data_IF_956489731504
#
_entry.id   IF_956489731504
#
_cell.length_a   1.000
_cell.length_b   1.000
_cell.length_c   1.000
_cell.angle_alpha   90.00
_cell.angle_beta   90.00
_cell.angle_gamma   90.00
#
_symmetry.space_group_name_H-M   'P 1'
#
loop_
_entity.id
_entity.type
_entity.pdbx_description
1 polymer ?
#
# COMPACT_ATOMS: atom_id res chain seq x y z
N UNK A 1 -13.94 12.97 17.30
CA UNK A 1 -13.41 11.97 16.22
C UNK A 1 -15.01 11.61 15.59
N UNK A 2 -15.02 11.79 14.30
CA UNK A 2 -16.40 12.07 13.42
C UNK A 2 -16.66 10.18 13.37
N UNK A 3 -17.01 9.36 13.55
CA UNK A 3 -17.38 7.79 13.08
C UNK A 3 -17.06 7.61 11.85
N UNK A 4 -16.00 6.92 11.73
CA UNK A 4 -15.93 6.79 10.13
C UNK A 4 -17.30 5.41 9.71
N UNK A 5 -18.44 6.17 8.62
CA UNK A 5 -19.52 5.39 8.06
C UNK A 5 -18.99 3.93 7.71
N UNK A 6 -19.99 3.00 8.45
CA UNK A 6 -19.86 1.61 7.94
C UNK A 6 -19.65 1.11 6.44
N UNK A 7 -20.38 1.85 5.46
CA UNK A 7 -20.51 1.80 4.27
C UNK A 7 -19.16 2.13 3.76
N UNK A 8 -18.47 2.93 4.14
CA UNK A 8 -17.26 3.46 4.09
C UNK A 8 -16.21 2.85 3.91
N UNK A 9 -15.80 2.38 5.18
CA UNK A 9 -15.35 1.02 5.74
C UNK A 9 -15.18 -0.09 5.14
N UNK A 10 -16.06 -0.65 4.43
CA UNK A 10 -16.32 -1.67 3.62
C UNK A 10 -15.74 -1.45 2.33
N UNK A 11 -16.43 0.17 1.49
CA UNK A 11 -15.75 0.11 0.21
C UNK A 11 -14.36 0.59 0.49
N UNK A 12 -13.61 0.84 1.25
CA UNK A 12 -12.32 1.25 1.61
C UNK A 12 -11.32 -0.33 1.89
N UNK A 13 -12.38 -1.47 1.87
CA UNK A 13 -10.78 -2.51 2.41
C UNK A 13 -10.64 -2.50 0.25
N UNK A 14 -11.66 -2.50 -0.37
CA UNK A 14 -11.09 -3.01 -1.67
C UNK A 14 -10.50 -1.72 -2.56
N UNK A 15 -9.38 -3.06 -3.47
CA UNK A 15 -8.13 -2.34 -4.08
C UNK A 15 -7.95 -1.27 -4.63
N UNK A 16 -7.19 -0.30 -4.23
CA UNK A 16 -7.30 0.44 -4.97
C UNK A 16 -5.98 0.52 -6.31
N UNK A 17 -6.74 0.92 -7.79
CA UNK A 17 -6.22 1.05 -8.97
C UNK A 17 -5.17 2.34 -8.73
N UNK A 18 -4.97 3.06 -8.43
CA UNK A 18 -4.19 3.90 -8.42
C UNK A 18 -4.02 4.86 -6.45
N UNK A 19 -2.69 5.36 -6.34
CA UNK A 19 -2.47 6.20 -4.84
C UNK A 19 -1.73 6.97 -5.45
N UNK A 20 -1.82 8.63 -4.43
CA UNK A 20 -0.56 9.40 -4.71
C UNK A 20 0.46 9.02 -4.03
N UNK A 21 1.35 9.17 -5.13
CA UNK A 21 2.68 9.29 -4.71
C UNK A 21 3.68 11.01 -4.67
N UNK A 22 2.60 11.36 -3.48
CA UNK A 22 3.54 12.43 -3.09
C UNK A 22 4.68 13.10 -3.48
N UNK A 23 4.58 13.99 -4.45
CA UNK A 23 6.68 14.50 -5.07
C UNK A 23 7.29 15.35 -4.15
N UNK A 24 6.76 15.30 -2.68
CA UNK A 24 7.32 15.68 -1.55
C UNK A 24 7.63 14.88 -0.63
N UNK A 25 7.12 13.47 -1.03
CA UNK A 25 6.98 12.70 -0.01
C UNK A 25 8.51 12.14 0.83
N UNK A 26 9.66 12.12 -0.13
CA UNK A 26 11.19 12.29 0.20
C UNK A 26 11.47 13.29 1.35
N UNK A 27 10.52 14.41 1.48
CA UNK A 27 10.72 15.30 2.67
C UNK A 27 10.35 14.85 3.99
N UNK A 28 9.39 13.56 4.25
CA UNK A 28 8.97 12.51 5.34
C UNK A 28 10.30 12.51 6.08
N UNK A 29 11.02 12.82 7.25
CA UNK A 29 11.25 12.61 8.14
C UNK A 29 11.59 10.68 8.10
N UNK A 30 10.26 10.22 8.12
CA UNK A 30 10.35 8.60 7.77
C UNK A 30 10.98 8.22 6.33
N UNK A 31 10.90 8.94 5.61
CA UNK A 31 11.66 8.13 4.40
C UNK A 31 13.05 9.21 4.12
N UNK A 32 13.40 9.90 4.69
CA UNK A 32 14.77 10.58 4.98
C UNK A 32 15.78 9.79 5.85
N UNK A 33 15.12 9.38 7.13
CA UNK A 33 15.40 7.85 7.52
C UNK A 33 15.66 6.60 6.07
N UNK A 34 14.70 6.17 5.67
CA UNK A 34 14.47 4.51 4.98
C UNK A 34 16.05 5.59 4.27
N UNK A 35 15.84 6.44 2.84
CA UNK A 35 16.97 6.97 2.25
C UNK A 35 18.69 6.95 2.94
N UNK A 36 18.29 7.48 4.52
CA UNK A 36 19.92 6.99 5.05
C UNK A 36 20.17 6.05 5.16
N UNK A 37 19.47 5.37 5.52
CA UNK A 37 18.98 3.69 6.15
C UNK A 37 20.04 2.48 4.81
N UNK A 38 19.29 2.88 3.65
CA UNK A 38 18.57 1.68 3.00
C UNK A 38 19.00 2.27 1.15
N UNK A 39 19.49 3.41 1.09
CA UNK A 39 19.81 4.39 0.10
C UNK A 39 17.88 4.43 -0.63
N UNK A 40 18.38 4.71 -2.51
CA UNK A 40 17.26 4.79 -3.06
C UNK A 40 16.93 3.26 -3.54
N UNK A 41 17.51 2.57 -3.22
CA UNK A 41 16.52 1.01 -3.36
C UNK A 41 16.30 0.42 -2.74
N UNK A 42 16.33 1.11 -1.36
CA UNK A 42 15.10 0.62 -0.17
C UNK A 42 13.84 1.80 -0.41
N UNK A 43 14.02 2.80 -0.98
CA UNK A 43 12.90 3.94 -1.28
C UNK A 43 12.20 3.37 -2.11
N UNK A 44 12.64 2.53 -3.09
CA UNK A 44 11.83 1.96 -4.41
C UNK A 44 10.72 0.60 -3.94
N UNK A 45 12.27 0.15 -2.88
CA UNK A 45 11.19 -1.28 -2.76
C UNK A 45 10.42 -1.08 -1.78
N UNK A 46 9.84 -0.25 -0.81
CA UNK A 46 8.86 0.56 -0.51
C UNK A 46 8.43 0.95 -1.36
N UNK A 47 8.16 1.54 -2.12
CA UNK A 47 7.00 2.19 -3.03
C UNK A 47 6.11 0.89 -4.05
N UNK A 48 7.49 -0.14 -4.00
CA UNK A 48 6.82 -1.13 -4.71
C UNK A 48 5.92 -2.07 -3.57
N UNK A 49 6.27 -2.15 -1.70
CA UNK A 49 5.82 -2.24 -1.07
C UNK A 49 3.99 -1.62 -0.73
N UNK A 50 4.39 -0.71 -1.51
CA UNK A 50 3.03 0.12 -1.48
C UNK A 50 2.24 0.18 -2.10
N UNK A 51 2.77 -0.59 -3.34
CA UNK A 51 2.08 -0.73 -4.95
C UNK A 51 0.98 -1.89 -4.06
N UNK A 52 2.09 -2.88 -3.70
CA UNK A 52 1.03 -4.37 -3.64
C UNK A 52 0.33 -4.18 -2.39
N UNK A 53 0.25 -3.62 -1.47
CA UNK A 53 -0.74 -2.80 -0.21
C UNK A 53 -1.87 -1.95 -1.16
N UNK A 54 -1.80 -1.66 -1.74
CA UNK A 54 -2.60 -1.20 -2.99
C UNK A 54 -3.42 -2.35 -3.49
N UNK A 55 -2.68 -3.22 -3.94
CA UNK A 55 -3.57 -3.97 -5.11
C UNK A 55 -3.79 -4.76 -4.28
N UNK A 56 -3.99 -5.46 -2.80
CA UNK A 56 -4.86 -6.28 -2.23
C UNK A 56 -5.69 -5.79 -1.32
N UNK A 57 -6.65 -6.94 -1.26
CA UNK A 57 -7.80 -6.39 -0.70
C UNK A 57 -7.33 -5.99 1.15
N UNK A 58 -8.54 -5.50 1.75
CA UNK A 58 -7.75 -4.82 3.21
C UNK A 58 -6.14 -4.20 3.06
N UNK A 59 -5.46 -4.22 1.93
CA UNK A 59 -4.35 -3.48 2.51
C UNK A 59 -3.42 -3.50 3.13
N UNK A 60 -3.51 -5.14 3.24
CA UNK A 60 -2.97 -5.63 4.47
C UNK A 60 -1.68 -6.79 3.82
N UNK A 61 -0.69 -7.11 4.26
CA UNK A 61 -0.05 -8.31 3.72
C UNK A 61 0.43 -9.51 5.32
N UNK A 62 0.01 -10.82 5.01
CA UNK A 62 -0.08 -12.14 5.87
C UNK A 62 1.41 -12.33 5.77
N UNK A 63 2.34 -12.81 6.44
CA UNK A 63 3.71 -13.18 6.15
C UNK A 63 3.84 -14.39 7.35
N UNK A 64 3.95 -15.55 6.99
CA UNK A 64 4.09 -16.74 8.05
C UNK A 64 4.79 -17.82 7.51
N UNK A 65 4.85 -17.97 6.38
CA UNK A 65 6.20 -18.84 6.03
C UNK A 65 7.09 -18.30 5.56
N UNK A 66 8.22 -19.04 5.38
CA UNK A 66 9.01 -18.79 4.54
C UNK A 66 8.97 -18.64 3.12
N UNK A 67 7.83 -19.40 2.93
CA UNK A 67 7.67 -19.29 0.83
C UNK A 67 6.86 -17.58 1.00
N UNK A 68 6.61 -17.21 2.10
CA UNK A 68 5.34 -15.42 2.12
C UNK A 68 6.63 -14.55 1.79
N UNK A 69 8.02 -14.88 2.55
CA UNK A 69 9.22 -14.18 2.59
C UNK A 69 9.51 -14.26 1.39
N UNK A 70 9.32 -14.96 0.94
CA UNK A 70 10.47 -15.05 -1.08
C UNK A 70 9.36 -14.62 -2.19
N UNK A 71 8.36 -14.70 -1.90
CA UNK A 71 7.05 -14.13 -2.41
C UNK A 71 7.17 -12.39 -2.35
N UNK A 72 7.33 -12.09 -1.12
CA UNK A 72 7.54 -10.67 -1.04
C UNK A 72 8.84 -9.95 -1.22
N UNK A 73 9.39 -10.75 -1.24
CA UNK A 73 11.00 -10.45 -1.83
C UNK A 73 11.01 -10.26 -3.23
N UNK A 74 10.39 -11.37 -4.17
CA UNK A 74 10.35 -11.19 -5.26
C UNK A 74 9.27 -9.90 -5.49
N UNK A 75 7.92 -9.79 -5.17
CA UNK A 75 7.00 -8.69 -5.31
C UNK A 75 8.16 -7.50 -5.31
N UNK A 76 8.66 -6.99 -4.07
CA UNK A 76 9.75 -5.55 -3.68
C UNK A 76 10.59 -5.43 -4.53
N UNK A 77 11.33 -6.67 -5.12
CA UNK A 77 12.68 -6.83 -5.75
C UNK A 77 13.78 -6.85 -4.94
N UNK A 78 13.44 -7.80 -4.26
CA UNK A 78 14.79 -7.75 -3.07
C UNK A 78 14.99 -9.14 -3.07
N UNK A 79 14.76 -9.65 -3.98
CA UNK A 79 15.28 -11.15 -4.46
C UNK A 79 16.58 -11.36 -4.71
N UNK A 80 17.27 -12.01 -3.78
CA UNK A 80 18.80 -12.38 -4.40
C UNK A 80 18.98 -13.53 -5.41
N UNK A 81 19.78 -13.11 -6.30
CA UNK A 81 19.86 -14.17 -7.80
C UNK A 81 21.08 -14.72 -7.40
N UNK A 82 21.48 -15.88 -6.50
CA UNK A 82 22.62 -16.65 -6.52
C UNK A 82 22.77 -17.66 -5.35
N UNK A 83 23.93 -18.36 -5.14
CA UNK A 83 24.06 -19.65 -4.10
C UNK A 83 23.03 -19.46 -2.78
N UNK A 84 22.60 -20.05 -2.25
CA UNK A 84 21.31 -19.66 -1.47
C UNK A 84 20.81 -18.41 -1.39
N UNK A 85 19.89 -18.37 -2.51
CA UNK A 85 19.52 -17.16 -2.54
C UNK A 85 18.39 -16.57 -1.72
N UNK A 86 17.33 -18.22 -1.72
CA UNK A 86 16.24 -18.07 -0.62
C UNK A 86 16.51 -17.94 0.97
N UNK A 87 17.46 -18.38 1.57
CA UNK A 87 17.87 -17.63 2.83
C UNK A 87 18.02 -16.86 3.28
N UNK A 88 19.05 -15.51 2.27
CA UNK A 88 19.41 -14.46 2.42
C UNK A 88 18.55 -13.61 1.70
N UNK A 89 17.36 -14.26 0.99
CA UNK A 89 16.15 -13.12 0.30
C UNK A 89 15.38 -13.18 1.38
N UNK A 90 15.23 -13.83 2.12
CA UNK A 90 14.25 -14.01 3.43
C UNK A 90 14.67 -13.01 4.48
N UNK A 91 16.20 -13.16 5.20
CA UNK A 91 16.99 -12.15 5.59
C UNK A 91 16.75 -11.42 5.73
N UNK A 92 17.13 -10.47 4.42
CA UNK A 92 16.99 -9.83 3.51
C UNK A 92 16.04 -8.58 4.09
N UNK A 93 14.99 -9.46 3.64
CA UNK A 93 13.42 -9.06 3.87
C UNK A 93 12.54 -8.58 4.68
N UNK A 94 13.40 -9.38 5.85
CA UNK A 94 12.70 -9.58 7.26
C UNK A 94 13.38 -8.13 7.70
N UNK A 95 14.94 -7.71 7.90
CA UNK A 95 15.73 -6.81 8.18
C UNK A 95 14.68 -5.49 7.77
N UNK A 96 14.56 -5.45 6.36
CA UNK A 96 14.15 -4.00 5.48
C UNK A 96 12.37 -3.98 6.08
N UNK A 97 11.85 -4.97 6.76
CA UNK A 97 10.86 -4.47 7.07
C UNK A 97 10.68 -3.92 8.36
N UNK A 98 11.48 -5.02 9.09
CA UNK A 98 12.10 -4.38 10.44
C UNK A 98 12.51 -3.27 10.65
N UNK A 99 13.25 -2.49 9.73
CA UNK A 99 13.29 -1.16 9.92
C UNK A 99 12.25 -0.35 9.18
N UNK A 100 11.22 -0.56 8.25
CA UNK A 100 10.60 -0.11 7.81
C UNK A 100 9.31 0.39 9.25
N UNK A 101 9.05 -0.86 10.01
CA UNK A 101 8.49 -1.09 11.01
C UNK A 101 9.64 0.14 12.07
N UNK A 102 10.58 0.03 12.12
CA UNK A 102 11.06 0.99 13.14
C UNK A 102 11.09 2.50 12.93
N UNK A 103 11.37 2.77 12.00
CA UNK A 103 10.80 4.45 11.71
C UNK A 103 9.59 4.43 11.34
N UNK A 104 8.26 3.73 11.55
CA UNK A 104 7.32 3.91 11.19
C UNK A 104 6.53 4.18 10.04
N UNK A 105 7.12 3.42 8.55
CA UNK A 105 6.68 4.35 7.22
C UNK A 105 5.29 2.73 7.40
N UNK A 106 5.88 1.76 8.20
CA UNK A 106 4.92 0.42 8.11
C UNK A 106 4.14 0.44 9.96
N UNK A 107 3.72 -0.24 10.23
CA UNK A 107 2.76 -0.95 11.40
C UNK A 107 1.81 -2.39 10.83
N UNK A 108 1.95 -3.05 12.36
CA UNK A 108 1.16 -4.36 12.65
C UNK A 108 0.06 -3.86 12.78
N UNK A 109 -0.77 -4.77 12.22
CA UNK A 109 -2.54 -4.94 12.77
C UNK A 109 -2.65 -5.71 13.33
N UNK A 110 -3.73 -5.48 14.57
CA UNK A 110 -4.26 -6.63 15.50
C UNK A 110 -4.06 -7.89 15.03
N UNK A 111 -3.69 -8.92 13.55
CA UNK A 111 -3.70 -9.60 13.73
C UNK A 111 -1.71 -10.10 13.42
N UNK A 112 -0.82 -8.67 13.39
CA UNK A 112 0.29 -9.26 13.31
C UNK A 112 0.75 -9.03 11.65
N UNK A 113 -0.72 -8.24 10.47
CA UNK A 113 -0.39 -8.12 9.38
C UNK A 113 0.47 -6.91 8.70
N UNK A 114 1.46 -7.14 7.87
CA UNK A 114 1.87 -5.69 7.36
C UNK A 114 1.15 -5.02 6.89
N UNK A 115 0.87 -3.39 7.25
CA UNK A 115 0.08 -2.39 6.86
C UNK A 115 1.23 -1.00 7.00
N UNK A 116 -0.15 0.03 6.01
CA UNK A 116 0.77 1.25 6.00
C UNK A 116 -0.10 2.25 6.76
N UNK A 117 -0.23 3.13 7.32
CA UNK A 117 -1.25 4.16 7.30
C UNK A 117 -1.47 5.25 6.50
N UNK A 118 -0.44 4.90 5.37
CA UNK A 118 -0.36 5.90 4.24
C UNK A 118 -1.67 5.00 3.80
N UNK A 119 -1.12 4.03 3.47
CA UNK A 119 -2.19 2.97 2.44
C UNK A 119 -3.66 3.28 3.40
N UNK A 120 -3.84 3.10 4.33
CA UNK A 120 -5.07 2.64 4.88
C UNK A 120 -5.82 4.36 4.94
N UNK A 121 -5.09 5.03 4.66
CA UNK A 121 -5.79 7.09 4.41
C UNK A 121 -6.26 6.93 3.22
N UNK A 122 -5.05 6.66 2.49
CA UNK A 122 -5.93 6.32 0.93
C UNK A 122 -7.37 6.10 0.71
N UNK A 123 -6.85 4.67 1.33
CA UNK A 123 -8.10 3.12 0.90
C UNK A 123 -9.36 4.13 1.58
N UNK A 124 -9.25 4.85 2.93
CA UNK A 124 -10.10 5.86 3.05
C UNK A 124 -11.19 6.65 2.72
N UNK A 125 -10.19 7.54 1.70
CA UNK A 125 -10.30 8.54 0.79
C UNK A 125 -11.18 7.68 -0.42
N UNK A 126 -10.80 6.95 -0.40
CA UNK A 126 -11.18 5.94 -1.99
C UNK A 126 -12.73 5.61 -1.65
N UNK A 127 -12.89 4.76 -0.31
CA UNK A 127 -13.68 4.29 0.15
C UNK A 127 -14.86 5.76 0.43
N UNK A 128 -15.06 6.33 0.79
CA UNK A 128 -15.90 7.93 0.30
C UNK A 128 -16.00 7.84 -0.65
N UNK A 129 -15.30 7.91 -1.80
CA UNK A 129 -15.22 8.39 -3.57
C UNK A 129 -16.48 7.22 -3.87
N UNK A 130 -16.09 5.85 -3.53
CA UNK A 130 -16.69 4.75 -4.19
C UNK A 130 -18.68 4.93 -3.44
N UNK A 131 -18.44 5.38 -2.16
CA UNK A 131 -20.19 5.43 -1.20
C UNK A 131 -20.91 6.92 -2.53
N UNK A 132 -19.96 7.80 -2.20
CA UNK A 132 -20.16 8.91 -3.15
C UNK A 132 -21.14 8.56 -4.23
N UNK A 133 -20.04 7.88 -5.39
CA UNK A 133 -20.22 7.81 -6.82
C UNK A 133 -21.72 6.73 -6.61
N UNK A 134 -21.44 5.94 -5.70
CA UNK A 134 -22.89 4.74 -5.70
C UNK A 134 -24.06 5.66 -5.51
N UNK A 135 -23.92 6.56 -4.99
CA UNK A 135 -25.33 7.59 -4.82
C UNK A 135 -25.73 8.74 -6.07
N UNK A 136 -25.39 8.09 -7.04
CA UNK A 136 -25.23 9.04 -8.11
C UNK A 136 -25.06 9.72 -8.49
N UNK A 137 -23.39 9.47 -8.94
CA UNK A 137 -22.93 10.35 -9.90
C UNK A 137 -23.44 10.82 -10.95
N UNK A 138 -23.04 12.70 -11.86
CA UNK A 138 -24.01 13.52 -12.47
C UNK A 138 -24.94 12.15 -13.63
N UNK A 139 -26.31 12.57 -13.43
CA UNK A 139 -27.11 11.89 -14.54
C UNK A 139 -26.19 12.44 -15.96
N UNK A 140 -25.90 11.81 -16.78
CA UNK A 140 -25.97 11.74 -18.49
C UNK A 140 -26.86 12.81 -18.43
N UNK A 141 -26.17 14.19 -19.12
CA UNK A 141 -27.57 14.91 -19.98
C UNK A 141 -27.77 13.90 -21.06
N UNK A 142 -29.12 13.65 -21.11
CA UNK A 142 -29.99 13.05 -22.53
C UNK A 142 -29.86 14.21 -23.41
N UNK A 143 -28.64 13.83 -24.75
CA UNK A 143 -29.09 14.93 -25.81
C UNK A 143 -30.05 14.87 -26.29
N UNK A 144 -30.85 15.74 -25.83
CA UNK A 144 -32.38 16.04 -27.03
C UNK A 144 -31.72 15.79 -28.63
N UNK A 145 -31.80 15.42 -29.12
CA UNK A 145 -31.55 15.40 -31.03
C UNK A 145 -32.14 16.34 -31.49
N UNK A 146 -31.91 17.92 -31.81
CA UNK A 146 -33.61 18.82 -32.15
C UNK A 146 -33.73 17.45 -34.00
N UNK A 147 -34.67 16.95 -34.12
CA UNK A 147 -35.44 16.53 -35.54
C UNK A 147 -35.28 17.87 -35.80
N UNK A 148 -34.66 17.50 -37.44
CA UNK A 148 -34.38 18.19 -38.72
C UNK A 148 -35.92 18.36 -39.09
#
# INVERSE_FOLDING_TARGET
MAAIPKDVHEQAQEPMAWFQHDANAQQDIKCQRLLMRRGNEGYGAYWRLCELLASTKHHSIAVDTDEDWLILAGAIGMRSMGAFDETVSIAETRDFIDCLLEIGLLVRDGKGHIESERMCKNALYFGKQRVNGAKGGRPKKKQENPQE
#
